data_IF_291958724000
#
_entry.id   IF_291958724000
#
_cell.length_a   1.000
_cell.length_b   1.000
_cell.length_c   1.000
_cell.angle_alpha   90.00
_cell.angle_beta   90.00
_cell.angle_gamma   90.00
#
_symmetry.space_group_name_H-M   'P 1'
#
loop_
_entity.id
_entity.type
_entity.pdbx_description
1 polymer ?
#
# COMPACT_ATOMS: atom_id res chain seq x y z
N UNK A 1 -19.43 -25.22 -10.89
CA UNK A 1 -18.48 -26.33 -9.30
C UNK A 1 -17.28 -24.96 -9.38
N UNK A 2 -17.10 -24.02 -8.00
CA UNK A 2 -16.32 -23.45 -7.60
C UNK A 2 -14.86 -24.60 -7.40
N UNK A 3 -13.72 -23.36 -7.70
CA UNK A 3 -12.43 -24.26 -8.22
C UNK A 3 -11.44 -23.91 -7.51
N UNK A 4 -10.25 -24.24 -6.79
CA UNK A 4 -9.26 -23.89 -5.69
C UNK A 4 -8.82 -22.68 -6.78
N UNK A 5 -7.77 -22.16 -6.26
CA UNK A 5 -6.77 -21.76 -6.85
C UNK A 5 -5.46 -22.63 -7.07
N UNK A 6 -5.20 -22.24 -7.80
CA UNK A 6 -3.69 -22.47 -9.09
C UNK A 6 -2.63 -21.57 -8.52
N UNK A 7 -1.56 -22.35 -8.61
CA UNK A 7 -0.15 -22.04 -8.35
C UNK A 7 -0.15 -20.19 -8.79
N UNK A 8 -0.31 -20.30 -9.93
CA UNK A 8 0.26 -18.85 -10.75
C UNK A 8 -0.81 -17.85 -9.94
N UNK A 9 -1.81 -18.07 -9.51
CA UNK A 9 -2.98 -16.61 -8.86
C UNK A 9 -2.47 -17.11 -7.41
N UNK A 10 -2.06 -17.88 -6.63
CA UNK A 10 -1.67 -17.56 -5.35
C UNK A 10 -0.18 -16.82 -5.31
N UNK A 11 0.65 -16.87 -6.23
CA UNK A 11 1.94 -16.37 -6.46
C UNK A 11 1.86 -14.81 -6.64
N UNK A 12 0.44 -14.82 -7.34
CA UNK A 12 0.60 -13.17 -7.81
C UNK A 12 -0.30 -12.30 -6.69
N UNK A 13 -1.49 -13.45 -6.04
CA UNK A 13 -1.88 -12.58 -4.79
C UNK A 13 -0.65 -12.02 -3.86
N UNK A 14 0.08 -13.12 -3.60
CA UNK A 14 1.23 -13.12 -2.51
C UNK A 14 2.01 -12.14 -2.83
N UNK A 15 2.66 -11.59 -4.38
CA UNK A 15 3.26 -10.87 -5.15
C UNK A 15 2.43 -9.03 -4.89
N UNK A 16 1.15 -9.01 -5.26
CA UNK A 16 0.30 -7.60 -4.89
C UNK A 16 0.64 -7.67 -3.12
N UNK A 17 0.20 -8.58 -2.41
CA UNK A 17 0.42 -8.15 -0.49
C UNK A 17 1.64 -7.85 -0.61
N UNK A 18 2.89 -8.38 -0.91
CA UNK A 18 3.85 -8.16 -0.25
C UNK A 18 4.71 -6.77 -1.55
N UNK A 19 4.25 -6.15 -2.56
CA UNK A 19 4.36 -4.84 -2.94
C UNK A 19 3.37 -3.57 -1.99
N UNK A 20 2.41 -4.27 -1.59
CA UNK A 20 1.59 -3.04 -0.58
C UNK A 20 2.17 -2.98 0.83
N UNK A 21 2.81 -3.96 1.24
CA UNK A 21 3.79 -3.83 3.09
C UNK A 21 5.00 -2.99 1.97
N UNK A 22 5.89 -3.03 0.71
CA UNK A 22 6.63 -2.38 0.64
C UNK A 22 6.23 -1.09 -0.03
N UNK A 23 4.93 -0.83 -0.13
CA UNK A 23 4.77 0.59 -0.78
C UNK A 23 4.11 1.45 1.18
N UNK A 24 3.73 0.75 1.80
CA UNK A 24 3.57 1.06 3.32
C UNK A 24 4.81 1.57 4.12
N UNK A 25 5.39 0.68 3.54
CA UNK A 25 6.67 0.93 4.02
C UNK A 25 7.28 2.74 3.60
N UNK A 26 7.48 2.53 1.92
CA UNK A 26 7.86 3.64 1.28
C UNK A 26 7.21 4.80 1.68
N UNK A 27 6.00 5.05 2.08
CA UNK A 27 4.87 5.89 2.91
C UNK A 27 5.82 6.67 3.92
N UNK A 28 5.74 5.79 4.96
CA UNK A 28 6.10 5.66 6.29
C UNK A 28 7.83 6.36 6.22
N UNK A 29 8.86 6.41 4.95
CA UNK A 29 9.77 6.72 4.69
C UNK A 29 9.71 8.33 4.52
N UNK A 30 8.90 8.56 3.55
CA UNK A 30 8.68 9.36 2.91
C UNK A 30 8.38 10.56 3.97
N UNK A 31 7.46 10.21 4.39
CA UNK A 31 7.01 11.36 5.75
C UNK A 31 8.30 11.61 6.58
N UNK A 32 8.84 10.61 7.32
CA UNK A 32 10.34 11.02 7.98
C UNK A 32 11.22 11.75 7.34
N UNK A 33 11.49 11.56 6.01
CA UNK A 33 12.35 12.29 5.20
C UNK A 33 11.80 13.46 4.52
N UNK A 34 10.73 13.85 4.69
CA UNK A 34 9.99 15.40 4.40
C UNK A 34 10.31 15.85 6.21
N UNK A 35 9.96 15.40 7.28
CA UNK A 35 10.13 16.26 8.24
C UNK A 35 12.01 16.28 8.94
N UNK A 36 13.01 15.63 8.36
CA UNK A 36 13.85 15.80 8.42
C UNK A 36 14.87 16.94 7.47
N UNK A 37 14.10 16.59 5.99
CA UNK A 37 14.22 17.35 5.02
C UNK A 37 15.03 16.56 4.49
N UNK A 38 15.09 16.41 3.04
CA UNK A 38 15.78 16.52 2.35
C UNK A 38 17.14 16.95 1.78
N UNK A 39 18.06 15.57 1.79
CA UNK A 39 19.57 15.76 1.84
C UNK A 39 19.82 15.54 3.39
N UNK A 40 19.34 15.58 4.41
CA UNK A 40 19.92 15.60 5.70
C UNK A 40 20.02 13.79 5.68
N UNK A 41 21.37 13.46 6.29
CA UNK A 41 21.56 12.02 6.19
C UNK A 41 20.50 11.38 7.79
N UNK A 42 20.22 10.34 7.28
CA UNK A 42 19.07 9.87 8.57
C UNK A 42 20.35 9.79 9.77
N UNK A 43 20.35 9.56 11.00
CA UNK A 43 20.87 9.83 12.34
C UNK A 43 20.27 8.26 12.78
N UNK A 44 21.07 7.21 12.88
CA UNK A 44 20.28 6.08 13.73
C UNK A 44 18.98 6.61 14.59
N UNK A 45 19.44 7.34 15.52
CA UNK A 45 18.33 7.70 16.88
C UNK A 45 17.55 7.92 16.44
N UNK A 46 17.22 9.03 16.26
CA UNK A 46 16.04 10.58 15.88
C UNK A 46 15.19 9.53 14.60
N UNK A 47 16.08 9.72 13.46
CA UNK A 47 15.11 8.76 12.26
C UNK A 47 14.38 7.23 12.41
N UNK A 48 15.56 6.48 13.50
CA UNK A 48 14.48 5.22 13.86
C UNK A 48 13.00 5.35 14.56
N UNK A 49 13.58 6.16 15.76
CA UNK A 49 12.49 6.47 16.60
C UNK A 49 11.00 7.07 16.14
N UNK A 50 11.61 8.16 15.01
CA UNK A 50 10.66 8.71 14.06
C UNK A 50 10.05 8.04 13.49
N UNK A 51 10.88 6.55 12.38
CA UNK A 51 9.93 6.29 11.87
C UNK A 51 9.26 4.88 12.53
N UNK A 52 9.36 4.41 13.63
CA UNK A 52 9.04 3.55 14.44
C UNK A 52 7.05 4.15 14.90
N UNK A 53 7.64 5.42 15.29
CA UNK A 53 6.12 6.34 15.60
C UNK A 53 5.14 6.48 14.15
N UNK A 54 5.94 6.24 13.08
CA UNK A 54 5.09 6.30 11.79
C UNK A 54 4.73 5.64 11.21
N UNK A 55 5.55 4.46 11.78
CA UNK A 55 4.93 2.96 11.24
C UNK A 55 3.92 2.17 11.88
N UNK A 56 4.14 2.44 12.93
CA UNK A 56 2.83 1.95 14.13
C UNK A 56 1.51 2.73 14.12
N UNK A 57 1.53 3.15 13.00
CA UNK A 57 -0.03 4.12 13.09
C UNK A 57 -0.56 3.57 11.74
N UNK A 58 -2.03 3.17 11.33
CA UNK A 58 -2.37 2.41 10.59
C UNK A 58 -2.24 3.18 9.55
N UNK A 59 -1.90 2.39 8.03
CA UNK A 59 -1.66 2.69 6.75
C UNK A 59 -2.22 4.50 6.26
N UNK A 60 -3.77 3.97 6.73
CA UNK A 60 -5.19 5.17 6.09
C UNK A 60 -4.16 6.63 7.04
N UNK A 61 -3.80 6.57 8.23
CA UNK A 61 -3.24 7.63 8.55
C UNK A 61 -2.06 7.97 8.27
N UNK A 62 -1.22 7.28 7.95
CA UNK A 62 0.08 7.55 7.15
C UNK A 62 -0.31 8.41 5.74
N UNK A 63 -1.31 8.29 5.17
CA UNK A 63 -1.70 8.53 3.97
C UNK A 63 -2.22 10.10 3.78
N UNK A 64 -3.38 10.20 5.59
CA UNK A 64 -3.64 11.50 5.84
C UNK A 64 -2.55 12.51 5.67
N UNK A 65 -1.15 11.88 6.48
CA UNK A 65 -0.13 12.71 6.89
C UNK A 65 0.69 13.08 5.69
N UNK A 66 0.66 12.34 4.43
CA UNK A 66 1.25 12.20 3.15
C UNK A 66 0.46 13.25 2.15
N UNK A 67 -0.22 13.67 2.54
CA UNK A 67 -1.59 14.04 1.52
C UNK A 67 -1.14 15.51 1.91
N UNK A 68 -0.68 15.92 3.12
CA UNK A 68 -0.88 17.31 4.03
C UNK A 68 0.57 17.47 3.37
N UNK A 69 1.68 16.54 3.32
CA UNK A 69 3.07 17.12 2.72
C UNK A 69 2.70 17.22 1.32
N UNK A 70 2.36 16.07 0.81
CA UNK A 70 1.80 16.46 -1.23
C UNK A 70 1.19 18.27 -1.30
N UNK A 71 0.48 18.65 -0.55
CA UNK A 71 -0.14 19.73 -0.44
C UNK A 71 0.68 20.73 -0.58
N UNK A 72 1.70 20.83 -0.03
CA UNK A 72 2.79 22.20 0.22
C UNK A 72 3.79 21.49 -0.71
N UNK A 73 4.03 20.37 -1.38
CA UNK A 73 5.22 20.20 -2.15
C UNK A 73 5.04 21.27 -3.45
N UNK A 74 6.28 21.18 -4.09
CA UNK A 74 5.95 22.33 -5.76
C UNK A 74 5.99 20.85 -6.46
N UNK A 75 4.39 20.01 -7.03
CA UNK A 75 4.06 19.46 -7.56
C UNK A 75 2.92 19.35 -8.27
N UNK A 76 2.42 19.09 -9.64
CA UNK A 76 1.30 19.97 -10.37
C UNK A 76 0.18 19.03 -9.27
N UNK A 77 -0.72 19.99 -9.21
CA UNK A 77 -2.39 19.57 -8.73
C UNK A 77 -3.04 18.27 -9.01
N UNK A 78 -3.09 18.15 -10.56
CA UNK A 78 -3.34 17.04 -10.82
C UNK A 78 -2.62 15.81 -10.64
N UNK A 79 -1.72 15.92 -10.74
CA UNK A 79 -0.56 14.80 -10.16
C UNK A 79 -1.00 14.35 -9.02
N UNK A 80 -0.50 15.31 -7.76
CA UNK A 80 -1.40 14.62 -6.81
C UNK A 80 -2.43 14.36 -6.66
N UNK A 81 -3.17 15.22 -7.23
CA UNK A 81 -4.70 14.37 -7.01
C UNK A 81 -4.80 12.75 -7.19
N UNK A 82 -4.05 12.46 -8.47
CA UNK A 82 -4.17 11.23 -9.05
C UNK A 82 -3.49 10.13 -7.96
N UNK A 83 -2.01 10.41 -7.87
CA UNK A 83 -1.75 10.07 -6.69
C UNK A 83 -1.71 9.51 -5.50
N UNK A 84 -3.21 10.61 -5.42
CA UNK A 84 -3.42 10.33 -3.97
C UNK A 84 -4.74 9.43 -3.83
N UNK A 85 -5.67 9.38 -5.14
CA UNK A 85 -6.84 8.48 -5.70
C UNK A 85 -6.09 6.91 -5.65
N UNK A 86 -4.89 7.12 -6.43
CA UNK A 86 -4.21 5.73 -6.70
C UNK A 86 -3.90 5.45 -4.87
N UNK A 87 -3.40 6.02 -4.50
CA UNK A 87 -2.95 5.49 -2.78
C UNK A 87 -3.80 4.80 -2.30
N UNK A 88 -5.41 5.48 -2.20
CA UNK A 88 -6.38 5.44 -1.88
C UNK A 88 -7.24 3.77 -1.87
N UNK A 89 -7.25 3.88 -3.45
CA UNK A 89 -7.30 2.91 -4.41
C UNK A 89 -6.57 1.68 -3.81
N UNK A 90 -5.18 1.87 -3.52
CA UNK A 90 -4.69 0.74 -2.83
C UNK A 90 -4.64 -0.05 -1.30
N UNK A 91 -4.98 1.10 -0.93
CA UNK A 91 -5.34 0.90 0.79
C UNK A 91 -6.78 -0.35 0.81
N UNK A 92 -7.86 0.09 -0.09
CA UNK A 92 -8.78 -0.59 -0.21
C UNK A 92 -8.58 -1.58 -0.78
N UNK A 93 -8.14 -2.23 -1.54
CA UNK A 93 -7.07 -3.55 -2.18
C UNK A 93 -6.33 -4.01 -1.00
N UNK A 94 -5.47 -3.50 -0.49
CA UNK A 94 -4.81 -4.13 0.65
C UNK A 94 -5.36 -4.67 1.94
N UNK A 95 -6.35 -4.09 2.36
CA UNK A 95 -7.13 -4.37 3.27
C UNK A 95 -8.16 -5.82 3.15
N UNK A 96 -8.49 -5.37 1.74
CA UNK A 96 -9.72 -6.99 1.30
C UNK A 96 -8.84 -8.14 0.78
N UNK A 97 -7.34 -8.28 -0.15
CA UNK A 97 -6.44 -8.58 0.19
C UNK A 97 -5.90 -9.46 1.03
N UNK A 98 -5.80 -9.24 2.07
CA UNK A 98 -5.31 -9.31 2.94
C UNK A 98 -6.00 -10.23 4.34
N UNK A 99 -7.44 -9.99 3.90
CA UNK A 99 -8.44 -10.94 4.96
C UNK A 99 -9.22 -11.28 4.42
N UNK A 100 -9.36 -11.54 2.69
CA UNK A 100 -10.38 -12.12 2.16
C UNK A 100 -10.07 -13.32 2.14
N UNK A 101 -11.46 -14.22 1.56
CA UNK A 101 -11.00 -15.58 1.07
C UNK A 101 -11.21 -15.70 -0.70
N UNK A 102 -10.48 -16.65 -1.12
CA UNK A 102 -10.25 -16.55 -2.71
C UNK A 102 -10.78 -17.76 -3.16
N UNK A 103 -11.33 -17.71 -4.53
CA UNK A 103 -11.45 -18.80 -4.89
C UNK A 103 -11.50 -18.54 -6.61
N UNK A 104 -11.89 -19.95 -7.45
CA UNK A 104 -12.16 -19.20 -8.92
C UNK A 104 -13.65 -19.94 -9.20
N UNK A 105 -14.20 -18.91 -10.20
CA UNK A 105 -15.44 -19.25 -10.44
C UNK A 105 -15.52 -19.79 -11.88
N UNK A 106 -17.14 -20.83 -12.37
CA UNK A 106 -16.91 -20.75 -13.48
C UNK A 106 -16.45 -20.45 -14.54
N UNK A 107 -16.56 -18.97 -14.76
CA UNK A 107 -15.83 -18.02 -15.51
C UNK A 107 -14.63 -17.66 -15.49
N UNK A 108 -13.58 -18.47 -14.92
CA UNK A 108 -12.37 -18.17 -14.33
C UNK A 108 -11.80 -17.31 -13.89
N UNK A 109 -12.94 -16.30 -13.28
CA UNK A 109 -12.39 -15.09 -12.90
C UNK A 109 -11.84 -15.53 -10.87
N UNK A 110 -11.23 -14.15 -10.63
CA UNK A 110 -11.09 -14.78 -9.41
C UNK A 110 -12.12 -13.89 -8.44
N UNK A 111 -13.01 -15.17 -7.19
CA UNK A 111 -13.99 -14.07 -6.62
C UNK A 111 -13.08 -14.14 -5.22
N UNK A 112 -13.46 -12.99 -4.73
CA UNK A 112 -12.47 -12.32 -3.30
C UNK A 112 -13.71 -12.10 -2.49
N UNK A 113 -13.66 -12.84 -1.10
CA UNK A 113 -14.92 -12.71 -0.31
C UNK A 113 -14.36 -12.33 0.70
N UNK A 114 -14.95 -10.44 1.01
CA UNK A 114 -14.36 -10.11 2.58
C UNK A 114 -14.93 -9.93 3.35
N UNK A 115 -15.03 -9.24 4.70
CA UNK A 115 -15.45 -8.81 5.43
C UNK A 115 -14.66 -6.70 5.46
N UNK A 116 -15.64 -6.17 4.98
CA UNK A 116 -15.25 -4.29 5.37
C UNK A 116 -15.47 -4.52 6.50
N UNK A 117 -14.58 -3.49 7.38
CA UNK A 117 -15.09 -3.26 9.01
C UNK A 117 -16.27 -2.60 8.83
N UNK A 118 -16.67 -2.31 8.03
CA UNK A 118 -18.21 -1.51 8.54
C UNK A 118 -19.42 -2.62 8.62
N UNK A 119 -18.96 -3.40 7.41
CA UNK A 119 -19.87 -4.97 7.23
C UNK A 119 -19.43 -5.76 8.45
N UNK A 120 -18.71 -5.86 8.75
CA UNK A 120 -18.71 -6.51 10.42
C UNK A 120 -19.01 -6.07 11.33
N UNK A 121 -19.03 -4.64 11.79
CA UNK A 121 -20.01 -4.22 12.92
C UNK A 121 -20.90 -4.10 12.70
N UNK A 122 -21.65 -3.87 11.44
CA UNK A 122 -23.25 -3.62 11.26
C UNK A 122 -23.55 -5.22 10.81
N UNK A 123 -23.35 -5.91 11.57
CA UNK A 123 -23.69 -7.53 10.87
C UNK A 123 -24.03 -7.65 9.65
N UNK A 124 -23.65 -6.95 8.94
CA UNK A 124 -24.15 -7.15 7.23
C UNK A 124 -22.82 -8.25 6.64
N UNK A 125 -23.34 -9.74 5.86
CA UNK A 125 -22.90 -10.30 5.38
C UNK A 125 -21.69 -9.98 4.59
N UNK A 126 -20.82 -11.34 4.06
CA UNK A 126 -19.65 -10.56 3.52
C UNK A 126 -19.40 -10.41 2.24
N UNK A 127 -18.93 -9.20 1.40
CA UNK A 127 -18.88 -8.50 0.56
C UNK A 127 -18.28 -9.46 -0.09
N UNK A 128 -18.75 -9.90 -1.97
CA UNK A 128 -18.03 -10.40 -2.93
C UNK A 128 -17.64 -9.60 -3.77
N UNK A 129 -16.18 -9.77 -4.69
CA UNK A 129 -16.12 -9.16 -5.53
C UNK A 129 -14.66 -10.11 -6.71
N UNK A 130 -15.56 -10.08 -7.90
CA UNK A 130 -14.92 -11.09 -8.95
C UNK A 130 -13.47 -10.06 -9.82
N UNK A 131 -12.86 -10.53 -9.87
CA UNK A 131 -11.90 -10.13 -10.71
C UNK A 131 -11.55 -11.03 -11.91
N UNK A 132 -11.10 -10.67 -12.97
CA UNK A 132 -10.54 -10.94 -14.23
C UNK A 132 -8.97 -11.39 -13.53
N UNK A 133 -8.04 -11.67 -13.95
CA UNK A 133 -6.73 -12.17 -13.56
C UNK A 133 -5.71 -10.74 -14.05
N UNK A 134 -6.27 -10.27 -15.27
CA UNK A 134 -5.97 -9.06 -15.64
C UNK A 134 -6.10 -7.51 -14.72
N UNK A 135 -6.66 -7.63 -14.21
CA UNK A 135 -6.92 -6.30 -13.14
C UNK A 135 -5.82 -6.36 -11.76
N UNK A 136 -5.96 -7.58 -11.40
CA UNK A 136 -4.49 -8.18 -10.82
C UNK A 136 -3.26 -7.65 -10.56
N UNK A 137 -3.18 -8.25 -11.92
CA UNK A 137 -1.72 -7.47 -12.72
C UNK A 137 -1.89 -6.15 -12.95
N UNK A 138 -2.73 -5.38 -13.51
CA UNK A 138 -2.93 -3.93 -13.42
C UNK A 138 -2.75 -3.31 -11.79
N UNK A 139 -3.17 -3.75 -11.16
CA UNK A 139 -3.41 -3.64 -9.70
C UNK A 139 -1.50 -3.46 -8.79
N UNK A 140 -1.01 -4.32 -9.44
CA UNK A 140 -0.25 -4.76 -9.20
C UNK A 140 0.75 -3.56 -9.77
N UNK A 141 0.96 -3.37 -10.87
CA UNK A 141 2.08 -2.22 -11.82
C UNK A 141 1.69 -1.36 -11.30
N UNK A 142 0.49 -0.44 -11.01
CA UNK A 142 0.02 0.76 -10.30
C UNK A 142 0.58 0.83 -8.88
N UNK A 143 0.97 -0.43 -7.78
CA UNK A 143 1.48 -0.22 -6.79
C UNK A 143 2.80 -0.29 -6.83
N UNK A 144 3.46 -0.85 -7.82
CA UNK A 144 4.94 -0.59 -8.09
C UNK A 144 5.58 0.59 -8.77
N UNK A 145 5.12 1.35 -9.59
CA UNK A 145 4.87 2.62 -10.29
C UNK A 145 4.40 3.55 -8.79
N UNK A 146 3.81 3.67 -8.12
CA UNK A 146 3.49 4.33 -7.21
C UNK A 146 4.84 4.61 -5.81
N UNK A 147 5.10 3.44 -5.86
CA UNK A 147 6.34 3.17 -5.41
C UNK A 147 7.62 3.77 -5.46
N UNK A 148 7.49 3.52 -6.91
CA UNK A 148 8.75 4.58 -7.99
C UNK A 148 8.75 5.72 -8.17
N UNK A 149 7.81 6.26 -8.10
CA UNK A 149 7.46 7.41 -7.92
C UNK A 149 7.25 8.01 -6.28
N UNK A 150 7.65 7.81 -5.41
CA UNK A 150 7.65 8.11 -4.12
C UNK A 150 9.07 8.03 -3.70
N UNK A 151 9.85 6.78 -4.23
CA UNK A 151 11.37 6.90 -4.47
C UNK A 151 12.15 8.10 -5.09
N UNK A 152 11.74 8.47 -6.25
CA UNK A 152 12.02 9.53 -6.76
C UNK A 152 11.91 11.00 -6.05
N UNK A 153 10.60 11.11 -6.21
CA UNK A 153 10.12 12.65 -5.14
C UNK A 153 10.57 12.51 -3.66
N UNK A 154 11.06 11.74 -3.51
CA UNK A 154 11.72 12.02 -1.72
C UNK A 154 13.05 11.12 -2.04
N UNK A 155 13.84 10.71 -3.00
CA UNK A 155 15.28 10.36 -2.58
C UNK A 155 15.51 9.39 -1.54
N UNK A 156 14.67 8.57 -1.25
CA UNK A 156 14.50 7.70 -0.33
C UNK A 156 15.68 6.49 -0.61
N UNK A 157 16.73 6.86 -1.11
CA UNK A 157 17.57 5.79 -1.35
C UNK A 157 18.34 5.14 0.07
N UNK A 158 19.23 6.35 0.50
CA UNK A 158 19.78 6.40 1.54
C UNK A 158 19.32 5.51 3.09
N UNK A 159 17.89 6.78 3.54
CA UNK A 159 17.14 6.22 4.48
C UNK A 159 16.38 4.82 4.62
N UNK A 160 16.08 4.08 3.43
CA UNK A 160 15.69 2.42 3.42
C UNK A 160 16.00 1.76 4.14
N UNK A 161 17.32 1.61 3.88
CA UNK A 161 18.60 0.82 4.25
C UNK A 161 18.50 1.07 5.88
N UNK A 162 18.93 2.19 6.26
CA UNK A 162 18.97 2.90 7.87
C UNK A 162 17.44 2.25 8.83
N UNK A 163 16.68 2.74 7.83
CA UNK A 163 15.00 2.15 8.63
C UNK A 163 15.13 0.83 8.62
N UNK A 164 14.71 0.15 7.49
CA UNK A 164 14.71 -1.22 7.54
C UNK A 164 15.03 -1.90 8.31
N UNK A 165 16.33 -1.62 8.93
CA UNK A 165 16.88 -2.48 9.98
C UNK A 165 16.29 -2.81 11.50
N UNK A 166 15.62 -1.47 11.63
CA UNK A 166 14.65 -0.78 12.89
C UNK A 166 13.58 -1.64 12.93
N UNK A 167 13.07 -1.96 11.87
CA UNK A 167 11.44 -2.53 12.25
C UNK A 167 11.11 -4.05 12.86
N UNK A 168 12.35 -4.66 12.95
CA UNK A 168 12.01 -5.66 13.22
C UNK A 168 12.24 -5.65 15.56
#
# INVERSE_FOLDING_TARGET
MRKTLNDEHILLIGRIILACSKLEHRVAVAIVVHEFGLGTKPNEGLHKERYRQIARKPFRKRLEILEKILAVLDIEVDEKGQIIDALNGVIKWRDALSHGLFQITEKNEIELTFWDRTSFHDGVGPKTKNFPQIELVQLLEVIISLGQWLDSQFKLQDHKQILAEGAL
#
